data_IF_239613172535
#
_entry.id   IF_239613172535
#
_cell.length_a   1.000
_cell.length_b   1.000
_cell.length_c   1.000
_cell.angle_alpha   90.00
_cell.angle_beta   90.00
_cell.angle_gamma   90.00
#
_symmetry.space_group_name_H-M   'P 1'
#
loop_
_entity.id
_entity.type
_entity.pdbx_description
1 polymer ?
#
# COMPACT_ATOMS: atom_id res chain seq x y z
N UNK A 1 -1.19 -7.70 -16.53
CA UNK A 1 -0.24 -6.98 -15.42
C UNK A 1 -1.21 -6.17 -14.94
N UNK A 2 -1.87 -6.53 -13.73
CA UNK A 2 -2.83 -5.78 -12.52
C UNK A 2 -2.17 -4.81 -11.99
N UNK A 3 -0.78 -5.02 -11.93
CA UNK A 3 -0.04 -4.35 -10.89
C UNK A 3 0.53 -2.69 -11.70
N UNK A 4 0.47 -1.28 -10.92
CA UNK A 4 0.55 -0.02 -11.85
C UNK A 4 1.87 0.43 -11.09
N UNK A 5 2.68 1.00 -11.32
CA UNK A 5 4.10 2.17 -11.39
C UNK A 5 3.84 3.44 -10.63
N UNK A 6 4.17 3.59 -9.41
CA UNK A 6 3.81 5.15 -9.30
C UNK A 6 4.58 5.99 -8.97
N UNK A 7 4.73 7.34 -9.25
CA UNK A 7 5.63 8.07 -9.36
C UNK A 7 4.81 9.31 -8.66
N UNK A 8 5.67 10.77 -8.52
CA UNK A 8 5.03 11.99 -7.82
C UNK A 8 4.10 12.61 -8.67
N UNK A 9 3.91 12.04 -10.08
CA UNK A 9 2.67 12.94 -10.69
C UNK A 9 1.86 12.15 -10.90
N UNK A 10 1.59 10.81 -10.87
CA UNK A 10 0.37 10.38 -10.59
C UNK A 10 -0.08 9.25 -9.13
N UNK A 11 0.49 9.46 -8.52
CA UNK A 11 0.47 8.84 -6.92
C UNK A 11 -1.01 9.90 -6.23
N UNK A 12 -0.57 10.74 -6.26
CA UNK A 12 -2.46 11.24 -5.53
C UNK A 12 -3.43 11.31 -6.13
N UNK A 13 -3.29 11.15 -7.83
CA UNK A 13 -4.56 10.67 -8.53
C UNK A 13 -5.26 9.01 -7.68
N UNK A 14 -4.13 8.48 -8.18
CA UNK A 14 -4.62 6.72 -7.94
C UNK A 14 -5.24 7.03 -6.46
N UNK A 15 -4.10 7.53 -5.22
CA UNK A 15 -5.24 7.65 -3.68
C UNK A 15 -6.20 8.35 -3.88
N UNK A 16 -6.23 9.27 -4.48
CA UNK A 16 -7.67 9.91 -4.53
C UNK A 16 -8.77 9.44 -5.25
N UNK A 17 -8.61 8.96 -5.97
CA UNK A 17 -9.97 7.96 -7.56
C UNK A 17 -10.09 6.65 -7.02
N UNK A 18 -9.24 6.35 -5.78
CA UNK A 18 -9.86 4.66 -5.89
C UNK A 18 -10.06 4.48 -4.15
N UNK A 19 -10.69 3.60 -4.29
CA UNK A 19 -11.06 3.44 -2.27
C UNK A 19 -10.18 2.54 -2.09
N UNK A 20 -9.47 1.74 -2.23
CA UNK A 20 -8.40 0.75 -1.58
C UNK A 20 -7.46 0.95 -2.71
N UNK A 21 -6.00 0.96 -2.39
CA UNK A 21 -4.59 1.28 -3.40
C UNK A 21 -3.57 0.67 -2.16
N UNK A 22 -3.06 -0.65 -2.67
CA UNK A 22 -2.10 -1.39 -1.62
C UNK A 22 -0.45 -1.17 -2.63
N UNK A 23 0.20 -0.38 -1.67
CA UNK A 23 1.35 0.00 -2.34
C UNK A 23 2.56 -0.57 -1.46
N UNK A 24 3.45 -1.14 -2.82
CA UNK A 24 4.89 -2.12 -2.27
C UNK A 24 6.15 -1.05 -2.95
N UNK A 25 6.73 -0.73 -1.76
CA UNK A 25 7.64 0.14 -1.89
C UNK A 25 8.98 -0.70 -1.56
N UNK A 26 9.39 -0.65 -3.29
CA UNK A 26 10.60 -1.38 -3.66
C UNK A 26 11.66 -1.29 -4.25
N UNK A 27 12.99 -1.53 -4.44
CA UNK A 27 14.36 -1.34 -5.23
C UNK A 27 14.16 -2.55 -6.32
N UNK A 28 14.95 -2.45 -7.29
CA UNK A 28 15.39 -3.52 -8.39
C UNK A 28 16.32 -4.45 -7.62
N UNK A 29 17.04 -3.56 -7.27
CA UNK A 29 18.50 -4.64 -6.44
C UNK A 29 17.99 -5.16 -5.00
N UNK A 30 16.99 -5.36 -4.75
CA UNK A 30 16.38 -6.01 -3.33
C UNK A 30 15.91 -7.40 -3.66
N UNK A 31 16.27 -8.42 -3.29
CA UNK A 31 16.40 -9.70 -3.16
C UNK A 31 14.96 -9.59 -2.51
N UNK A 32 14.47 -9.42 -1.28
CA UNK A 32 13.30 -9.95 -1.03
C UNK A 32 12.14 -9.24 -2.02
N UNK A 33 12.36 -7.93 -2.45
CA UNK A 33 11.26 -7.25 -3.03
C UNK A 33 11.10 -8.59 -4.47
N UNK A 34 11.96 -9.40 -5.29
CA UNK A 34 12.09 -9.83 -5.92
C UNK A 34 11.27 -11.31 -6.03
N UNK A 35 11.56 -11.99 -4.33
CA UNK A 35 10.66 -12.71 -4.07
C UNK A 35 9.61 -12.66 -4.06
N UNK A 36 8.96 -10.67 -3.92
CA UNK A 36 7.36 -10.83 -3.40
C UNK A 36 6.69 -10.41 -4.90
N UNK A 37 7.93 -9.85 -5.69
CA UNK A 37 7.07 -9.69 -7.14
C UNK A 37 5.80 -10.37 -7.36
N UNK A 38 6.63 -12.26 -8.09
CA UNK A 38 5.61 -12.91 -7.82
C UNK A 38 4.35 -13.04 -7.09
N UNK A 39 4.36 -13.31 -5.64
CA UNK A 39 3.50 -13.17 -4.81
C UNK A 39 2.45 -12.03 -4.99
N UNK A 40 2.71 -10.47 -5.20
CA UNK A 40 1.72 -8.94 -5.33
C UNK A 40 1.12 -9.44 -6.66
N UNK A 41 1.49 -9.91 -7.43
CA UNK A 41 1.01 -10.22 -9.11
C UNK A 41 0.13 -10.92 -9.13
N UNK A 42 0.56 -12.06 -8.72
CA UNK A 42 -0.63 -13.52 -8.50
C UNK A 42 -2.04 -12.79 -7.75
N UNK A 43 -1.41 -12.35 -6.48
CA UNK A 43 -2.96 -11.85 -5.81
C UNK A 43 -3.45 -10.41 -6.49
N UNK A 44 -3.12 -10.19 -7.12
CA UNK A 44 -3.58 -8.67 -7.77
C UNK A 44 -4.51 -9.28 -9.34
N UNK A 45 -4.11 -10.47 -9.56
CA UNK A 45 -4.85 -10.38 -10.92
C UNK A 45 -6.46 -11.07 -10.40
N UNK A 46 -6.55 -11.15 -8.86
CA UNK A 46 -7.57 -11.77 -8.41
C UNK A 46 -8.54 -10.61 -7.70
N UNK A 47 -8.11 -9.36 -7.64
CA UNK A 47 -9.16 -8.39 -7.04
C UNK A 47 -9.08 -6.94 -7.96
N UNK A 48 -9.67 -7.01 -8.71
CA UNK A 48 -9.71 -5.93 -10.04
C UNK A 48 -10.69 -4.86 -8.68
N UNK A 49 -10.96 -5.07 -7.76
CA UNK A 49 -11.79 -3.98 -7.08
C UNK A 49 -10.56 -3.49 -6.34
N UNK A 50 -9.65 -3.38 -6.24
CA UNK A 50 -8.09 -2.92 -5.48
C UNK A 50 -7.02 -2.61 -6.75
N UNK A 51 -6.74 -1.36 -6.18
CA UNK A 51 -5.43 -0.89 -6.98
C UNK A 51 -4.14 -1.70 -6.64
N UNK A 52 -3.10 -2.19 -7.21
CA UNK A 52 -2.12 -2.82 -6.17
C UNK A 52 -0.91 -2.14 -7.12
N UNK A 53 -0.36 -1.05 -6.83
CA UNK A 53 0.79 -0.20 -6.82
C UNK A 53 1.92 -0.37 -6.48
N UNK A 54 3.12 0.41 -7.07
CA UNK A 54 4.23 -0.47 -6.93
C UNK A 54 5.08 1.37 -6.59
N UNK A 55 6.15 1.15 -6.06
CA UNK A 55 7.00 2.76 -6.14
C UNK A 55 8.21 1.72 -5.76
N UNK A 56 8.88 1.87 -6.88
CA UNK A 56 10.43 2.30 -6.50
C UNK A 56 10.85 2.94 -6.43
N UNK A 57 11.51 2.89 -4.76
CA UNK A 57 12.32 3.84 -4.10
C UNK A 57 13.44 4.63 -4.44
N UNK A 58 14.09 3.95 -5.30
CA UNK A 58 15.46 4.27 -5.85
C UNK A 58 15.10 5.49 -7.09
N UNK A 59 13.80 5.68 -7.73
CA UNK A 59 13.37 7.13 -8.40
C UNK A 59 12.74 7.53 -7.91
N UNK A 60 12.30 7.48 -6.79
CA UNK A 60 10.87 8.05 -5.99
C UNK A 60 11.36 7.84 -4.86
N UNK A 61 12.09 8.74 -4.56
CA UNK A 61 13.02 9.23 -3.25
C UNK A 61 12.59 9.88 -2.40
N UNK A 62 11.85 11.08 -2.97
CA UNK A 62 11.01 11.74 -1.76
C UNK A 62 9.41 11.09 -1.83
N UNK A 63 8.94 10.78 -2.72
CA UNK A 63 8.01 9.39 -2.07
C UNK A 63 8.29 8.85 -0.86
N UNK A 64 9.48 7.83 -1.49
CA UNK A 64 10.14 6.89 0.12
C UNK A 64 10.44 7.79 1.49
N UNK A 65 10.44 8.97 1.14
CA UNK A 65 10.93 9.80 2.46
C UNK A 65 9.84 10.50 2.97
N UNK A 66 8.63 10.45 2.16
CA UNK A 66 7.28 10.98 2.93
C UNK A 66 6.84 10.39 3.46
N UNK A 67 6.91 8.92 2.87
CA UNK A 67 6.29 7.78 3.91
C UNK A 67 7.69 7.35 5.06
N UNK A 68 8.51 7.64 5.26
CA UNK A 68 9.46 7.40 6.21
C UNK A 68 9.88 6.07 6.02
N UNK A 69 10.25 5.08 5.03
CA UNK A 69 10.11 4.16 4.39
C UNK A 69 12.05 3.78 4.61
N UNK A 70 12.18 2.88 5.71
CA UNK A 70 13.67 3.22 6.03
C UNK A 70 14.03 1.32 5.50
N UNK A 71 12.96 0.88 5.04
CA UNK A 71 13.50 -0.79 4.39
C UNK A 71 12.63 -1.33 3.60
N UNK A 72 13.18 -2.01 2.53
CA UNK A 72 12.25 -2.67 1.85
C UNK A 72 12.59 -4.21 1.40
N UNK A 73 11.37 -4.77 0.92
CA UNK A 73 9.71 -4.22 0.84
C UNK A 73 9.05 -4.36 2.24
N UNK A 74 8.38 -2.83 1.36
CA UNK A 74 7.36 -2.07 2.64
C UNK A 74 5.50 -2.29 2.20
N UNK A 75 5.08 -2.77 2.91
CA UNK A 75 3.68 -2.86 1.95
C UNK A 75 2.68 -1.37 2.93
N UNK A 76 2.08 -0.81 2.44
CA UNK A 76 1.24 -0.13 2.67
C UNK A 76 -0.63 -0.01 1.96
N UNK A 77 -1.35 0.34 2.65
CA UNK A 77 -2.42 -0.12 2.28
C UNK A 77 -3.17 1.65 2.88
N UNK A 78 -3.97 2.03 2.08
CA UNK A 78 -4.93 3.07 1.95
C UNK A 78 -6.38 2.41 1.93
N UNK A 79 -7.22 3.24 2.26
CA UNK A 79 -8.52 3.28 2.37
C UNK A 79 -9.15 3.97 2.11
N UNK A 80 -9.87 4.80 1.46
CA UNK A 80 -10.65 6.10 1.43
C UNK A 80 -9.52 7.37 1.83
N UNK A 81 -8.57 6.92 1.30
CA UNK A 81 -7.15 8.35 1.50
C UNK A 81 -6.58 8.02 3.11
N UNK A 82 -6.90 6.84 3.49
CA UNK A 82 -6.29 7.04 5.01
C UNK A 82 -5.28 5.43 4.94
N UNK A 83 -4.16 6.01 5.41
CA UNK A 83 -3.05 4.57 5.81
C UNK A 83 -3.77 3.66 7.28
N UNK A 84 -4.00 2.68 6.41
CA UNK A 84 -4.61 1.41 7.42
C UNK A 84 -3.82 0.82 7.56
N UNK A 85 -2.57 0.54 6.88
CA UNK A 85 -1.50 -0.51 7.37
C UNK A 85 -0.27 -0.67 6.95
N UNK A 86 0.61 -0.39 7.75
CA UNK A 86 2.25 -0.49 6.99
C UNK A 86 2.83 -1.57 7.77
N UNK A 87 3.86 -2.20 7.03
CA UNK A 87 4.95 -3.44 7.74
C UNK A 87 5.64 -3.83 6.58
N UNK A 88 7.09 -3.40 7.24
CA UNK A 88 7.72 -4.23 6.52
C UNK A 88 8.24 -5.35 5.99
N UNK A 89 8.57 -5.66 5.30
CA UNK A 89 9.08 -7.09 4.86
C UNK A 89 8.02 -8.11 4.37
N UNK A 90 8.14 -9.01 3.26
CA UNK A 90 7.24 -9.49 2.69
C UNK A 90 6.30 -10.64 3.38
N UNK A 91 5.17 -10.79 2.73
CA UNK A 91 4.20 -11.72 3.22
C UNK A 91 3.57 -13.06 1.74
N UNK A 92 3.52 -13.62 2.71
CA UNK A 92 3.20 -15.35 1.73
C UNK A 92 1.45 -14.78 1.57
N UNK A 93 2.07 -15.43 0.21
CA UNK A 93 0.57 -15.15 -0.63
C UNK A 93 -0.85 -15.37 0.35
N UNK A 94 -1.12 -16.18 1.00
CA UNK A 94 -2.19 -16.64 2.27
C UNK A 94 -2.25 -15.12 3.61
N UNK A 95 -1.56 -15.08 3.56
CA UNK A 95 -1.36 -13.73 4.27
C UNK A 95 -1.72 -12.50 3.80
N UNK A 96 -1.63 -12.35 2.43
CA UNK A 96 -1.87 -10.99 1.88
C UNK A 96 -3.29 -11.65 1.17
N UNK A 97 -3.83 -12.34 1.02
CA UNK A 97 -5.31 -12.58 0.88
C UNK A 97 -6.36 -12.77 2.04
N UNK A 98 -5.54 -12.93 3.18
CA UNK A 98 -6.31 -12.61 3.90
C UNK A 98 -6.43 -10.87 4.34
N UNK A 99 -5.09 -10.69 4.89
CA UNK A 99 -4.78 -8.80 4.90
C UNK A 99 -5.75 -8.13 4.08
N UNK A 100 -6.68 -8.57 2.91
CA UNK A 100 -6.97 -7.73 2.15
C UNK A 100 -8.29 -7.89 2.48
N UNK A 101 -8.82 -9.61 2.82
CA UNK A 101 -10.26 -9.28 3.29
C UNK A 101 -10.82 -8.83 4.48
N UNK A 102 -9.42 -8.61 5.42
CA UNK A 102 -9.95 -7.83 6.69
C UNK A 102 -10.05 -6.22 6.33
N UNK A 103 -9.12 -6.09 5.11
CA UNK A 103 -9.24 -4.15 4.96
C UNK A 103 -10.48 -4.17 4.52
N UNK A 104 -11.14 -5.02 3.40
CA UNK A 104 -12.38 -5.36 2.50
C UNK A 104 -13.71 -4.52 3.71
N UNK A 105 -13.33 -5.90 4.92
CA UNK A 105 -14.00 -5.48 6.16
C UNK A 105 -14.77 -4.28 7.06
N UNK A 106 -13.65 -3.64 7.14
CA UNK A 106 -13.35 -2.32 7.59
C UNK A 106 -14.87 -1.73 7.49
N UNK A 107 -15.02 -1.23 9.08
CA UNK A 107 -16.16 -0.14 9.05
C UNK A 107 -15.49 1.35 9.24
N UNK A 108 -15.45 1.77 7.83
CA UNK A 108 -14.79 2.98 8.12
C UNK A 108 -15.65 3.88 8.85
N UNK A 109 -16.47 4.24 8.60
CA UNK A 109 -16.96 5.06 9.99
C UNK A 109 -16.70 4.93 11.32
N UNK A 110 -15.66 3.81 11.98
CA UNK A 110 -15.19 3.61 12.87
C UNK A 110 -14.22 4.23 13.19
N UNK A 111 -13.06 3.84 11.62
CA UNK A 111 -12.08 4.30 11.26
C UNK A 111 -12.38 5.63 10.99
N UNK A 112 -12.98 6.20 10.69
CA UNK A 112 -12.99 7.95 10.47
C UNK A 112 -13.08 8.82 11.85
N UNK A 113 -13.68 8.29 12.45
CA UNK A 113 -13.86 8.73 13.68
C UNK A 113 -12.62 8.58 14.93
N UNK A 114 -12.07 7.42 14.61
CA UNK A 114 -10.86 7.23 14.85
C UNK A 114 -9.35 8.24 14.72
N UNK A 115 -9.68 8.40 13.22
CA UNK A 115 -8.36 9.32 12.60
C UNK A 115 -8.94 10.79 13.53
N UNK A 116 -10.12 11.14 13.60
CA UNK A 116 -10.41 12.75 13.66
C UNK A 116 -10.10 12.71 15.10
N UNK A 117 -10.45 11.76 15.99
CA UNK A 117 -9.73 11.74 17.74
C UNK A 117 -8.43 11.87 17.82
N UNK A 118 -7.92 10.97 17.32
CA UNK A 118 -6.22 11.44 17.29
C UNK A 118 -5.43 12.99 16.51
N UNK A 119 -6.48 13.14 15.10
CA UNK A 119 -6.24 14.61 15.59
C UNK A 119 -7.03 16.21 16.19
N UNK A 120 -7.48 15.16 16.92
CA UNK A 120 -8.06 16.66 18.07
C UNK A 120 -7.13 16.30 18.97
N UNK A 121 -6.65 15.48 19.52
CA UNK A 121 -5.71 15.28 20.44
C UNK A 121 -4.12 16.03 20.56
N UNK A 122 -4.15 16.17 19.33
CA UNK A 122 -2.95 16.82 19.01
C UNK A 122 -3.17 17.68 18.92
N UNK A 123 -4.09 18.77 18.24
CA UNK A 123 -4.21 20.08 18.49
C UNK A 123 -4.58 20.77 19.75
#
# INVERSE_FOLDING_TARGET
MATVELDKDNFEAAITDNDIVIVDFWAPWCGPCKSFAPVYESVSEKHEDVVFAKINTEEQQELGASFQIRSIPTLMIFREKIVIFSQAGMLPESALEELIGKVKALDMDVVRKEVEKQQAEKS
#
